data_IF_843997393423
#
_entry.id   IF_843997393423
#
_cell.length_a   1.000
_cell.length_b   1.000
_cell.length_c   1.000
_cell.angle_alpha   90.00
_cell.angle_beta   90.00
_cell.angle_gamma   90.00
#
_symmetry.space_group_name_H-M   'P 1'
#
loop_
_entity.id
_entity.type
_entity.pdbx_description
1 polymer ?
#
# COMPACT_ATOMS: atom_id res chain seq x y z
N UNK A 1 2.21 19.90 30.49
CA UNK A 1 3.37 19.29 29.69
C UNK A 1 3.33 17.79 28.92
N UNK A 2 3.51 17.81 27.72
CA UNK A 2 3.48 16.65 26.80
C UNK A 2 2.11 16.32 26.00
N UNK A 3 1.54 17.23 26.26
CA UNK A 3 0.08 17.80 25.68
C UNK A 3 0.19 17.67 24.14
N UNK A 4 1.28 18.09 23.60
CA UNK A 4 1.37 18.19 22.01
C UNK A 4 2.10 17.03 21.80
N UNK A 5 2.95 16.12 22.38
CA UNK A 5 3.44 15.06 22.19
C UNK A 5 2.47 13.69 22.40
N UNK A 6 1.38 13.98 23.44
CA UNK A 6 0.45 12.86 23.47
C UNK A 6 -0.40 12.85 22.05
N UNK A 7 -0.59 14.17 21.66
CA UNK A 7 -1.86 14.28 20.34
C UNK A 7 -1.01 14.09 19.20
N UNK A 8 0.76 13.75 19.30
CA UNK A 8 0.99 13.49 17.42
C UNK A 8 1.15 11.87 18.02
N UNK A 9 1.51 11.32 19.01
CA UNK A 9 1.23 9.97 19.13
C UNK A 9 -0.16 9.80 18.94
N UNK A 10 -0.91 9.61 19.33
CA UNK A 10 -2.31 9.37 18.98
C UNK A 10 -2.37 9.59 17.51
N UNK A 11 -1.74 10.76 16.42
CA UNK A 11 -2.56 11.08 15.15
C UNK A 11 -1.39 9.94 14.73
N UNK A 12 -0.39 9.08 14.87
CA UNK A 12 0.68 8.16 14.29
C UNK A 12 0.01 7.13 15.05
N UNK A 13 -0.70 6.52 15.84
CA UNK A 13 -1.65 5.46 16.25
C UNK A 13 -2.83 5.13 15.41
N UNK A 14 -3.46 6.50 15.08
CA UNK A 14 -4.91 6.56 14.37
C UNK A 14 -4.27 5.88 13.17
N UNK A 15 -3.34 6.93 12.40
CA UNK A 15 -2.80 6.46 11.20
C UNK A 15 -2.35 5.09 10.95
N UNK A 16 -1.55 4.64 11.68
CA UNK A 16 -0.85 2.78 11.96
C UNK A 16 -2.50 2.21 11.72
N UNK A 17 -3.07 2.36 12.64
CA UNK A 17 -4.96 1.57 12.77
C UNK A 17 -5.58 1.90 11.64
N UNK A 18 -5.69 3.26 10.69
CA UNK A 18 -6.54 3.10 9.28
C UNK A 18 -5.60 2.57 8.38
N UNK A 19 -4.35 2.72 7.82
CA UNK A 19 -3.41 1.83 7.03
C UNK A 19 -3.56 0.45 7.54
N UNK A 20 -3.92 0.14 8.26
CA UNK A 20 -4.05 -1.70 8.41
C UNK A 20 -5.49 -1.84 8.09
N UNK A 21 -6.07 -1.09 8.42
CA UNK A 21 -8.27 -1.52 7.72
C UNK A 21 -7.90 -1.04 6.46
N UNK A 22 -7.53 -0.22 5.54
CA UNK A 22 -6.98 0.33 4.21
C UNK A 22 -6.36 -0.99 3.65
N UNK A 23 -5.45 -1.70 4.32
CA UNK A 23 -4.82 -2.89 3.83
C UNK A 23 -6.16 -3.80 3.84
N UNK A 24 -6.47 -4.27 4.33
CA UNK A 24 -7.63 -5.03 4.47
C UNK A 24 -8.28 -5.03 3.79
N UNK A 25 -9.05 -4.07 3.17
CA UNK A 25 -9.99 -3.32 2.14
C UNK A 25 -9.43 -3.39 0.69
N UNK A 26 -8.38 -3.62 0.69
CA UNK A 26 -7.57 -3.41 -0.39
C UNK A 26 -7.40 -4.98 -1.00
N UNK A 27 -6.61 -5.73 0.09
CA UNK A 27 -6.83 -6.86 0.04
C UNK A 27 -7.91 -7.83 -0.22
N UNK A 28 -9.29 -7.50 0.44
CA UNK A 28 -10.60 -7.63 -0.23
C UNK A 28 -10.95 -7.32 -1.60
N UNK A 29 -10.55 -6.11 -2.15
CA UNK A 29 -10.98 -5.83 -3.48
C UNK A 29 -9.76 -6.34 -4.45
N UNK A 30 -9.20 -7.05 -4.42
CA UNK A 30 -8.46 -7.61 -5.23
C UNK A 30 -9.01 -9.27 -5.19
N UNK A 31 -9.43 -10.10 -4.39
CA UNK A 31 -9.71 -11.12 -4.19
C UNK A 31 -11.26 -10.84 -4.68
N UNK A 32 -11.98 -10.08 -4.85
CA UNK A 32 -13.08 -10.24 -5.45
C UNK A 32 -12.87 -9.72 -6.77
N UNK A 33 -12.18 -8.96 -6.89
CA UNK A 33 -12.00 -8.68 -8.52
C UNK A 33 -11.40 -9.91 -9.19
N UNK A 34 -10.79 -10.72 -8.17
CA UNK A 34 -9.98 -11.58 -9.18
C UNK A 34 -10.71 -13.16 -9.23
N UNK A 35 -11.82 -13.09 -8.45
CA UNK A 35 -12.69 -13.58 -8.19
C UNK A 35 -13.88 -13.80 -8.76
N UNK A 36 -13.70 -12.71 -9.66
CA UNK A 36 -15.24 -12.31 -10.74
C UNK A 36 -16.32 -11.60 -9.84
N UNK A 37 -16.02 -11.19 -9.02
CA UNK A 37 -17.08 -10.97 -7.78
C UNK A 37 -17.61 -9.38 -8.32
N UNK A 38 -16.85 -8.50 -8.05
CA UNK A 38 -16.97 -7.25 -8.76
C UNK A 38 -16.19 -7.03 -9.92
N UNK A 39 -16.57 -5.84 -10.80
CA UNK A 39 -16.37 -5.23 -12.00
C UNK A 39 -14.68 -5.18 -11.92
N UNK A 40 -14.27 -5.12 -12.29
CA UNK A 40 -12.62 -4.92 -13.13
C UNK A 40 -12.51 -3.19 -12.69
N UNK A 41 -12.80 -2.80 -13.51
CA UNK A 41 -13.06 -1.04 -13.72
C UNK A 41 -12.99 -0.42 -12.27
N UNK A 42 -14.60 -1.15 -11.44
CA UNK A 42 -14.56 -0.61 -9.93
C UNK A 42 -13.74 -0.90 -9.46
N UNK A 43 -13.22 -2.09 -9.13
CA UNK A 43 -12.53 -2.89 -7.77
C UNK A 43 -10.85 -1.94 -8.09
N UNK A 44 -10.73 -1.52 -9.88
CA UNK A 44 -9.49 -1.07 -9.65
C UNK A 44 -9.26 0.37 -9.45
N UNK A 45 -10.30 1.33 -9.81
CA UNK A 45 -10.56 2.21 -9.10
C UNK A 45 -10.56 2.38 -7.80
N UNK A 46 -11.27 1.53 -6.76
CA UNK A 46 -10.57 1.30 -5.73
C UNK A 46 -9.74 1.09 -5.11
N UNK A 47 -8.65 0.41 -5.53
CA UNK A 47 -7.31 0.08 -5.30
C UNK A 47 -6.49 1.33 -5.49
N UNK A 48 -6.97 1.87 -6.64
CA UNK A 48 -6.08 3.29 -6.98
C UNK A 48 -6.17 4.74 -6.08
N UNK A 49 -7.39 4.22 -5.54
CA UNK A 49 -8.02 5.40 -4.68
C UNK A 49 -7.55 5.08 -2.95
N UNK A 50 -7.24 4.07 -2.48
CA UNK A 50 -6.20 3.38 -1.61
C UNK A 50 -5.11 3.68 -1.13
N UNK A 51 -4.46 3.18 -2.18
CA UNK A 51 -2.99 3.47 -2.46
C UNK A 51 -2.95 4.62 -2.74
N UNK A 52 -3.62 6.12 -3.17
CA UNK A 52 -3.10 7.43 -3.28
C UNK A 52 -3.14 7.79 -1.85
N UNK A 53 -4.26 7.39 -1.20
CA UNK A 53 -4.53 8.08 0.20
C UNK A 53 -3.57 7.61 1.11
N UNK A 54 -2.94 6.28 0.70
CA UNK A 54 -1.40 5.92 1.69
C UNK A 54 -0.53 6.41 1.20
N UNK A 55 0.11 6.93 0.05
CA UNK A 55 0.73 7.35 -0.46
C UNK A 55 1.03 9.25 0.04
N UNK A 56 -0.20 9.61 0.51
CA UNK A 56 -0.17 11.29 0.63
C UNK A 56 0.10 11.34 1.79
N UNK A 57 -0.51 10.30 3.02
CA UNK A 57 -0.36 10.45 4.36
C UNK A 57 1.12 9.83 4.70
N UNK A 58 1.31 8.92 4.73
CA UNK A 58 2.88 8.16 4.94
C UNK A 58 3.38 9.07 5.86
N UNK A 59 3.86 9.68 4.62
CA UNK A 59 5.62 10.49 5.26
C UNK A 59 5.25 11.59 6.41
N UNK A 60 4.00 12.24 6.44
CA UNK A 60 4.16 12.76 7.32
C UNK A 60 3.56 11.95 8.81
N UNK A 61 3.70 11.00 9.22
CA UNK A 61 3.50 10.54 10.19
C UNK A 61 4.54 9.48 10.13
N UNK A 62 6.44 9.49 9.57
CA UNK A 62 6.98 9.11 9.51
C UNK A 62 7.29 7.23 9.03
N UNK A 63 6.55 7.06 8.16
CA UNK A 63 6.60 6.17 7.32
C UNK A 63 6.93 6.42 5.41
N UNK A 64 8.03 6.92 5.38
CA UNK A 64 8.50 7.47 3.68
C UNK A 64 8.42 6.04 3.28
N UNK A 65 8.95 4.75 3.66
CA UNK A 65 8.76 4.01 3.02
C UNK A 65 7.29 3.66 2.29
N UNK A 66 6.36 3.64 3.70
CA UNK A 66 5.46 3.07 2.94
C UNK A 66 4.60 4.11 1.95
N UNK A 67 4.75 5.60 2.33
CA UNK A 67 4.57 6.31 0.92
C UNK A 67 5.11 5.53 -0.28
N UNK A 68 6.31 5.31 -0.77
CA UNK A 68 7.17 5.14 -1.72
C UNK A 68 6.15 4.23 -2.00
N UNK A 69 6.38 3.11 -1.33
CA UNK A 69 5.54 1.20 -1.69
C UNK A 69 3.96 1.86 -2.15
N UNK A 70 3.36 2.59 -2.09
CA UNK A 70 1.98 3.12 -2.16
C UNK A 70 2.23 3.39 -3.93
N UNK A 71 2.91 4.32 -3.90
CA UNK A 71 3.35 5.33 -5.04
C UNK A 71 3.64 4.15 -5.98
N UNK A 72 4.57 3.35 -5.83
CA UNK A 72 5.23 1.94 -6.76
C UNK A 72 3.88 1.10 -7.11
N UNK A 73 2.91 1.09 -5.69
CA UNK A 73 1.57 0.26 -6.04
C UNK A 73 0.71 0.98 -7.09
N UNK A 74 0.80 2.44 -6.51
CA UNK A 74 0.02 3.09 -7.98
C UNK A 74 0.15 3.21 -8.90
N UNK A 75 1.41 3.10 -9.09
CA UNK A 75 2.04 3.19 -10.68
C UNK A 75 1.39 1.54 -11.59
N UNK A 76 1.78 0.39 -10.65
CA UNK A 76 1.66 -0.62 -11.25
C UNK A 76 -0.32 -0.90 -11.52
N UNK A 77 -0.70 -0.28 -10.61
CA UNK A 77 -2.49 -0.07 -10.52
C UNK A 77 -2.51 0.63 -11.77
N UNK A 78 -2.31 1.73 -12.62
CA UNK A 78 -2.80 2.43 -13.24
C UNK A 78 -2.63 2.00 -14.94
N UNK A 79 -1.91 0.66 -14.86
CA UNK A 79 -1.84 0.01 -15.78
C UNK A 79 -2.21 -1.04 -15.86
N UNK A 80 -3.62 -1.43 -15.24
CA UNK A 80 -4.48 -2.72 -14.73
C UNK A 80 -5.70 -2.33 -15.65
N UNK A 81 -6.12 -3.02 -16.43
CA UNK A 81 -7.53 -3.12 -17.00
C UNK A 81 -8.77 -4.15 -16.82
N UNK A 82 -7.66 -5.14 -16.23
CA UNK A 82 -8.28 -6.65 -15.16
C UNK A 82 -7.07 -6.71 -13.96
N UNK A 83 -7.90 -7.89 -13.27
CA UNK A 83 -6.56 -8.60 -12.19
C UNK A 83 -7.06 -10.03 -12.82
N UNK A 84 -5.56 -10.37 -12.89
CA UNK A 84 -5.87 -11.80 -13.41
C UNK A 84 -5.18 -12.32 -11.73
N UNK A 85 -4.67 -13.55 -11.53
CA UNK A 85 -4.35 -14.08 -10.79
C UNK A 85 -2.70 -13.87 -10.20
N UNK A 86 -2.09 -13.76 -11.37
CA UNK A 86 -0.63 -13.13 -11.39
C UNK A 86 -0.68 -11.84 -10.70
N UNK A 87 -1.36 -10.83 -11.32
CA UNK A 87 -1.48 -9.39 -11.06
C UNK A 87 -2.18 -9.60 -9.91
N UNK A 88 -2.95 -10.41 -9.40
CA UNK A 88 -3.43 -10.22 -7.43
C UNK A 88 -2.24 -10.25 -7.06
N UNK A 89 -1.45 -11.47 -7.32
CA UNK A 89 -0.23 -11.88 -6.18
C UNK A 89 0.66 -10.47 -5.74
N UNK A 90 0.87 -10.33 -7.13
CA UNK A 90 1.84 -8.97 -7.10
C UNK A 90 1.16 -7.85 -6.42
N UNK A 91 -0.06 -7.23 -6.55
CA UNK A 91 -0.98 -6.38 -5.82
C UNK A 91 -0.90 -6.64 -4.41
N UNK A 92 -0.57 -8.15 -3.84
CA UNK A 92 -0.68 -8.50 -2.39
C UNK A 92 0.97 -8.19 -2.19
N UNK A 93 1.52 -8.18 -2.97
CA UNK A 93 2.92 -8.00 -2.49
C UNK A 93 3.24 -6.39 -1.65
N UNK A 94 2.88 -6.03 -2.61
CA UNK A 94 2.49 -4.08 -1.95
C UNK A 94 2.18 -4.36 -0.52
N UNK A 95 1.01 -5.09 -0.23
CA UNK A 95 0.47 -4.49 0.63
C UNK A 95 0.99 -5.21 1.93
N UNK A 96 1.73 -6.86 1.99
CA UNK A 96 2.17 -7.17 2.67
C UNK A 96 2.97 -6.33 3.07
N UNK A 97 3.71 -5.84 2.21
CA UNK A 97 5.28 -4.91 3.02
C UNK A 97 4.73 -3.37 3.50
N UNK A 98 3.64 -2.91 3.46
CA UNK A 98 3.22 -1.70 3.80
C UNK A 98 2.38 -2.24 5.56
N UNK A 99 2.36 -3.64 5.03
CA UNK A 99 1.52 -3.55 6.75
C UNK A 99 2.67 -4.38 7.78
N UNK A 100 3.70 -4.87 6.90
CA UNK A 100 5.07 -5.32 8.19
C UNK A 100 5.75 -4.08 8.53
N UNK A 101 6.06 -3.29 7.80
CA UNK A 101 6.30 -2.08 8.18
C UNK A 101 5.56 -0.98 8.89
N UNK A 102 3.95 -0.89 8.77
CA UNK A 102 2.89 -0.15 9.97
C UNK A 102 3.11 -1.08 11.38
N UNK A 103 3.25 -2.60 11.42
CA UNK A 103 2.86 -3.17 12.25
C UNK A 103 4.36 -3.04 13.12
N UNK A 104 5.09 -2.77 12.38
CA UNK A 104 6.73 -2.79 12.85
C UNK A 104 6.64 -1.32 13.96
N UNK A 105 6.09 -0.47 13.24
CA UNK A 105 5.82 1.05 14.27
C UNK A 105 7.10 1.93 13.63
N UNK A 106 8.07 1.50 12.99
CA UNK A 106 9.15 2.22 12.29
C UNK A 106 9.15 1.88 11.26
N UNK A 107 10.00 3.25 10.44
CA UNK A 107 10.37 2.95 8.88
C UNK A 107 11.72 2.39 8.79
N UNK A 108 11.92 1.40 7.95
CA UNK A 108 13.16 0.50 8.04
C UNK A 108 14.40 1.77 7.38
N UNK A 109 15.52 1.32 8.24
CA UNK A 109 16.88 1.99 7.31
C UNK A 109 17.26 2.18 5.85
N UNK A 110 17.68 2.66 5.48
CA UNK A 110 17.90 2.99 4.36
C UNK A 110 18.31 1.75 3.84
N UNK A 111 19.54 1.18 4.19
CA UNK A 111 19.64 -0.04 3.31
C UNK A 111 18.86 -1.14 2.83
N UNK A 112 17.58 -1.09 3.86
CA UNK A 112 16.72 -1.96 3.72
C UNK A 112 15.55 -1.28 2.95
N UNK A 113 15.40 -0.13 2.95
CA UNK A 113 14.62 0.74 1.72
C UNK A 113 14.79 0.30 0.59
N UNK A 114 16.54 0.93 0.44
CA UNK A 114 16.69 0.18 -0.99
C UNK A 114 16.43 -1.30 -1.65
N UNK A 115 16.42 -1.75 -0.89
CA UNK A 115 16.49 -3.55 -1.24
C UNK A 115 14.77 -3.56 -1.19
N UNK A 116 13.90 -3.98 -0.18
CA UNK A 116 12.49 -3.64 -0.44
C UNK A 116 12.10 -2.96 -2.07
N UNK A 117 12.15 -2.01 -2.09
CA UNK A 117 12.23 -1.00 -3.28
C UNK A 117 12.10 -1.84 -4.33
N UNK A 118 13.80 -2.61 -4.61
CA UNK A 118 14.34 -3.08 -5.33
C UNK A 118 13.49 -4.43 -5.80
N UNK A 119 12.76 -4.83 -4.89
CA UNK A 119 11.87 -6.45 -5.20
C UNK A 119 10.99 -6.33 -4.56
N UNK A 120 10.09 -5.05 -5.28
CA UNK A 120 8.44 -5.09 -5.19
C UNK A 120 8.28 -5.02 -7.20
N UNK A 121 7.02 -5.68 -7.31
CA UNK A 121 6.45 -6.07 -8.54
C UNK A 121 6.58 -4.86 -9.51
N UNK A 122 6.90 -4.86 -10.80
CA UNK A 122 6.64 -3.75 -11.80
C UNK A 122 6.04 -4.35 -13.08
N UNK A 123 5.33 -3.58 -13.75
CA UNK A 123 4.42 -3.86 -15.04
C UNK A 123 5.61 -3.80 -16.44
N UNK A 124 6.66 -2.81 -16.30
CA UNK A 124 7.39 -2.90 -17.17
C UNK A 124 8.08 -3.86 -17.98
N UNK A 125 8.61 -5.06 -17.17
CA UNK A 125 8.90 -5.95 -17.31
C UNK A 125 8.22 -7.31 -18.25
N UNK A 126 6.67 -6.18 -18.93
CA UNK A 126 5.77 -7.37 -19.77
C UNK A 126 5.79 -6.49 -20.54
N UNK A 127 6.19 -6.06 -20.59
CA UNK A 127 6.14 -5.09 -22.22
C UNK A 127 7.42 -5.76 -23.45
N UNK A 128 7.71 -6.90 -22.95
CA UNK A 128 8.85 -7.34 -23.70
C UNK A 128 8.11 -8.36 -24.84
#
# INVERSE_FOLDING_TARGET
MGNADDIVARLKQDFIEDTLERADRIETTIDRVAGGMDKADVGIAELRREAHTVKGLAGSFGFPLVGAIAHRMEDYIAELTEIDDLEAASLVDFTTWIREIIESGTNPPAEEETRILRSLPTRSAKKG
#
